data_IF_367921791008
#
_entry.id   IF_367921791008
#
_cell.length_a   1.000
_cell.length_b   1.000
_cell.length_c   1.000
_cell.angle_alpha   90.00
_cell.angle_beta   90.00
_cell.angle_gamma   90.00
#
_symmetry.space_group_name_H-M   'P 1'
#
loop_
_entity.id
_entity.type
_entity.pdbx_description
1 polymer ?
#
# COMPACT_ATOMS: atom_id res chain seq x y z
N UNK A 1 -3.28 -33.09 26.89
CA UNK A 1 -2.81 -31.70 26.50
C UNK A 1 -3.03 -30.61 27.25
N UNK A 2 -3.49 -31.38 28.86
CA UNK A 2 -3.79 -31.17 29.55
C UNK A 2 -2.90 -31.39 30.92
N UNK A 3 -1.44 -30.89 30.67
CA UNK A 3 -0.25 -30.84 31.67
C UNK A 3 -0.33 -29.80 32.44
N UNK A 4 -0.03 -30.15 33.35
CA UNK A 4 0.05 -28.87 34.79
C UNK A 4 1.75 -29.23 35.19
N UNK A 5 2.36 -29.61 34.34
CA UNK A 5 4.04 -29.72 34.47
C UNK A 5 4.50 -28.94 33.39
N UNK A 6 5.51 -27.99 33.79
CA UNK A 6 6.14 -27.17 32.69
C UNK A 6 7.81 -26.77 32.85
N UNK A 7 8.59 -26.75 32.31
CA UNK A 7 9.70 -26.38 32.88
C UNK A 7 10.39 -25.56 31.75
N UNK A 8 11.61 -24.58 32.10
CA UNK A 8 12.50 -24.34 30.80
C UNK A 8 13.43 -24.86 30.74
N UNK A 9 14.52 -24.92 29.50
CA UNK A 9 15.72 -25.18 29.51
C UNK A 9 16.97 -24.39 29.86
N UNK A 10 18.01 -24.31 30.41
CA UNK A 10 18.84 -23.74 30.95
C UNK A 10 19.56 -23.15 29.78
N UNK A 11 20.35 -22.85 29.60
CA UNK A 11 21.95 -22.03 28.67
C UNK A 11 22.22 -23.12 28.07
N UNK A 12 22.51 -23.87 28.46
CA UNK A 12 22.94 -25.43 27.99
C UNK A 12 22.21 -26.38 26.99
N UNK A 13 20.75 -25.64 27.53
CA UNK A 13 19.90 -26.99 26.49
C UNK A 13 18.92 -27.97 27.91
N UNK A 14 19.83 -28.12 28.73
CA UNK A 14 19.14 -28.66 29.90
C UNK A 14 18.00 -28.66 30.79
N UNK A 15 16.95 -29.56 30.53
CA UNK A 15 16.01 -29.26 31.39
C UNK A 15 15.99 -30.73 32.10
N UNK A 16 14.85 -30.02 33.26
CA UNK A 16 14.41 -31.22 34.43
C UNK A 16 12.85 -31.14 34.62
N UNK A 17 12.16 -32.53 34.43
CA UNK A 17 10.60 -32.13 34.15
C UNK A 17 10.42 -33.38 35.80
N UNK A 18 9.85 -32.78 36.38
CA UNK A 18 9.56 -33.09 38.33
C UNK A 18 8.20 -33.37 38.46
N UNK A 19 7.72 -34.82 39.22
CA UNK A 19 6.35 -35.09 39.66
C UNK A 19 5.50 -35.19 38.22
N UNK A 20 6.07 -36.38 37.34
CA UNK A 20 4.77 -36.52 36.43
C UNK A 20 4.17 -37.72 36.19
N UNK A 21 2.95 -37.83 36.01
CA UNK A 21 1.99 -38.92 35.99
C UNK A 21 2.98 -39.82 35.75
N UNK A 22 2.56 -41.36 36.27
CA UNK A 22 2.97 -42.31 35.58
C UNK A 22 1.83 -42.77 34.57
N UNK A 23 2.65 -43.27 33.75
CA UNK A 23 1.99 -44.14 32.56
C UNK A 23 2.62 -43.11 30.75
N UNK A 24 1.81 -43.45 29.70
CA UNK A 24 2.50 -42.27 28.52
C UNK A 24 1.67 -41.23 28.76
N UNK A 25 2.92 -40.51 28.30
CA UNK A 25 2.56 -39.29 28.69
C UNK A 25 3.63 -38.84 27.04
N UNK A 26 3.21 -37.21 26.68
CA UNK A 26 4.16 -36.74 25.17
C UNK A 26 5.05 -35.58 25.96
N UNK A 27 6.23 -35.63 25.28
CA UNK A 27 7.09 -34.19 25.61
C UNK A 27 6.59 -33.36 24.83
N UNK A 28 6.52 -32.43 25.21
CA UNK A 28 5.88 -31.22 24.08
C UNK A 28 7.32 -30.08 24.20
N UNK A 29 8.35 -30.13 23.25
CA UNK A 29 9.41 -28.85 22.96
C UNK A 29 8.73 -27.77 22.42
N UNK A 30 8.90 -26.34 22.13
CA UNK A 30 8.83 -25.62 21.73
C UNK A 30 9.56 -24.16 21.82
N UNK A 31 10.00 -23.80 20.89
CA UNK A 31 11.11 -22.90 20.82
C UNK A 31 11.21 -21.43 19.77
N UNK A 32 11.13 -20.38 19.54
CA UNK A 32 11.17 -19.33 18.99
C UNK A 32 11.44 -19.93 17.92
N UNK A 33 10.89 -19.50 16.22
CA UNK A 33 11.71 -20.26 15.29
C UNK A 33 11.74 -21.52 14.84
N UNK A 34 11.66 -22.53 15.37
CA UNK A 34 11.95 -23.72 15.80
C UNK A 34 10.23 -24.58 15.35
N UNK A 35 10.47 -25.67 14.78
CA UNK A 35 8.78 -26.44 14.94
C UNK A 35 8.91 -27.21 16.39
N UNK A 36 7.93 -27.51 16.63
CA UNK A 36 7.27 -27.69 17.66
C UNK A 36 7.40 -29.54 17.48
N UNK A 37 8.34 -29.73 18.71
CA UNK A 37 8.52 -31.63 18.69
C UNK A 37 7.58 -32.06 19.40
N UNK A 38 7.47 -33.27 19.42
CA UNK A 38 6.52 -33.93 20.17
C UNK A 38 7.02 -35.18 20.21
N UNK A 39 7.99 -35.99 21.41
CA UNK A 39 8.37 -36.82 21.64
C UNK A 39 7.16 -37.91 23.10
N UNK A 40 7.08 -39.13 22.52
CA UNK A 40 5.82 -39.78 23.60
C UNK A 40 7.42 -40.61 24.24
N UNK A 41 6.86 -40.49 25.66
CA UNK A 41 7.29 -41.11 26.81
C UNK A 41 6.74 -42.35 27.84
N UNK A 42 7.15 -43.17 28.45
CA UNK A 42 6.66 -43.94 29.45
C UNK A 42 6.83 -43.85 30.83
N UNK A 43 6.65 -43.16 31.99
CA UNK A 43 6.88 -42.82 32.54
C UNK A 43 6.65 -44.34 33.66
N UNK A 44 7.58 -44.72 34.68
CA UNK A 44 6.74 -45.78 35.58
C UNK A 44 7.60 -45.06 37.21
N UNK A 45 6.32 -46.06 37.67
CA UNK A 45 6.83 -45.84 39.06
C UNK A 45 8.17 -45.69 39.96
N UNK A 46 9.06 -44.87 40.41
CA UNK A 46 10.11 -44.93 41.25
C UNK A 46 11.20 -44.70 39.39
N UNK A 47 11.15 -44.92 38.33
CA UNK A 47 12.42 -44.64 37.39
C UNK A 47 12.52 -43.22 36.93
N UNK A 48 13.70 -42.71 37.01
CA UNK A 48 13.94 -41.05 36.37
C UNK A 48 14.74 -42.03 34.96
N UNK A 49 14.25 -40.72 33.92
CA UNK A 49 14.64 -40.84 32.15
C UNK A 49 15.69 -40.32 32.52
N UNK A 50 16.86 -40.42 32.25
CA UNK A 50 18.06 -39.45 31.87
C UNK A 50 18.26 -39.91 30.53
N UNK A 51 18.97 -38.62 30.11
CA UNK A 51 19.95 -38.79 28.73
C UNK A 51 18.60 -38.58 27.67
N UNK A 52 17.72 -38.02 27.92
CA UNK A 52 16.50 -37.87 26.32
C UNK A 52 17.12 -36.52 26.07
N UNK A 53 17.37 -36.83 24.36
CA UNK A 53 17.80 -35.48 23.58
C UNK A 53 16.81 -35.53 22.72
N UNK A 54 16.35 -33.88 22.28
CA UNK A 54 15.44 -33.80 21.64
C UNK A 54 15.82 -32.70 20.76
N UNK A 55 16.34 -33.30 19.40
CA UNK A 55 16.83 -32.31 18.42
C UNK A 55 15.50 -31.75 17.66
N UNK A 56 15.62 -30.26 17.53
CA UNK A 56 14.54 -29.43 16.84
C UNK A 56 14.90 -28.69 15.70
N UNK A 57 14.35 -29.15 14.98
CA UNK A 57 14.51 -28.08 13.19
C UNK A 57 13.85 -26.54 13.24
N UNK A 58 15.38 -25.81 12.74
CA UNK A 58 14.73 -24.41 12.63
C UNK A 58 13.38 -24.48 11.32
N UNK A 59 12.10 -23.32 12.33
CA UNK A 59 11.09 -23.53 11.02
C UNK A 59 11.37 -22.12 10.48
N UNK A 60 12.21 -22.91 9.56
CA UNK A 60 12.11 -21.85 8.04
C UNK A 60 10.81 -21.40 7.37
N UNK A 61 9.83 -21.25 8.62
CA UNK A 61 9.33 -19.77 7.69
C UNK A 61 9.97 -18.98 7.21
N UNK A 62 10.24 -18.78 5.88
CA UNK A 62 10.44 -17.89 5.05
C UNK A 62 9.13 -17.23 5.49
N UNK A 63 9.83 -16.24 6.25
CA UNK A 63 9.07 -14.90 6.04
C UNK A 63 9.01 -14.74 4.73
N UNK A 64 7.35 -15.27 4.02
CA UNK A 64 7.22 -14.01 3.07
C UNK A 64 6.94 -12.98 3.44
N UNK A 65 8.00 -12.31 2.55
CA UNK A 65 8.05 -10.71 2.70
C UNK A 65 6.34 -10.48 2.37
N UNK A 66 5.90 -10.26 3.73
CA UNK A 66 4.41 -9.46 3.47
C UNK A 66 4.94 -8.46 2.64
N UNK A 67 4.99 -8.20 1.41
CA UNK A 67 5.13 -7.02 0.70
C UNK A 67 3.66 -6.18 0.78
N UNK A 68 3.38 -6.02 2.09
CA UNK A 68 2.66 -4.66 1.86
C UNK A 68 2.73 -3.67 1.26
N UNK A 69 2.19 -4.27 -0.21
CA UNK A 69 1.90 -3.20 -1.48
C UNK A 69 0.75 -2.77 -0.60
N UNK A 70 0.87 -1.25 0.01
CA UNK A 70 -0.10 0.07 0.16
C UNK A 70 -0.28 0.12 -1.35
N UNK A 71 -1.03 0.43 -1.85
CA UNK A 71 -1.35 0.84 -2.67
C UNK A 71 -1.53 2.52 -2.39
N UNK A 72 -0.74 3.16 -2.68
CA UNK A 72 -0.23 4.90 -2.58
C UNK A 72 -1.65 5.07 -2.93
N UNK A 73 -2.83 5.58 -1.97
CA UNK A 73 -3.74 6.31 -2.04
C UNK A 73 -3.57 7.40 -3.37
N UNK A 74 -3.55 8.13 -4.45
CA UNK A 74 -3.34 9.04 -5.20
C UNK A 74 -4.66 10.18 -4.94
N UNK A 75 -6.09 9.52 -4.53
CA UNK A 75 -7.18 10.33 -4.72
C UNK A 75 -7.58 11.18 -3.27
N UNK A 76 -6.52 11.52 -2.37
CA UNK A 76 -6.42 12.47 -1.56
C UNK A 76 -5.77 13.69 -1.82
N UNK A 77 -6.33 14.52 -1.01
CA UNK A 77 -5.63 15.57 -1.33
C UNK A 77 -3.82 16.04 -0.32
N UNK A 78 -3.59 14.75 -0.01
CA UNK A 78 -2.59 14.92 0.83
C UNK A 78 -1.58 14.44 -0.30
N UNK A 79 -1.95 13.04 -1.04
CA UNK A 79 -1.21 12.54 -1.74
C UNK A 79 -0.90 13.36 -2.61
N UNK A 80 -1.75 14.13 -3.27
CA UNK A 80 -1.67 15.65 -4.66
C UNK A 80 -0.92 16.58 -4.22
N UNK A 81 -0.81 16.76 -2.41
CA UNK A 81 0.08 17.83 -2.72
C UNK A 81 1.48 17.49 -2.01
N UNK A 82 1.70 16.26 -1.64
CA UNK A 82 3.22 15.84 -1.75
C UNK A 82 3.46 15.43 -3.05
N UNK A 83 2.84 14.96 -4.09
CA UNK A 83 3.60 14.74 -5.63
C UNK A 83 4.02 16.13 -6.19
N UNK A 84 2.85 17.40 -5.68
CA UNK A 84 3.47 18.72 -6.29
C UNK A 84 4.54 18.68 -5.85
N UNK A 85 4.78 18.64 -4.48
CA UNK A 85 5.94 19.39 -3.89
C UNK A 85 7.41 18.93 -4.51
N UNK A 86 7.20 17.52 -4.71
CA UNK A 86 8.02 16.72 -4.92
C UNK A 86 8.74 17.20 -7.08
N UNK A 87 7.70 17.86 -7.49
CA UNK A 87 7.55 18.82 -8.91
C UNK A 87 8.55 19.73 -8.99
N UNK A 88 9.61 19.82 -9.59
CA UNK A 88 10.55 21.75 -9.75
C UNK A 88 9.93 22.19 -10.32
N UNK A 89 8.52 22.31 -11.10
CA UNK A 89 7.49 23.21 -11.37
C UNK A 89 6.18 23.92 -11.03
N UNK A 90 5.99 24.84 -11.07
CA UNK A 90 4.55 25.55 -10.35
C UNK A 90 3.35 24.76 -11.22
N UNK A 91 3.43 23.43 -10.26
CA UNK A 91 2.24 23.33 -10.29
C UNK A 91 0.81 23.47 -9.75
N UNK A 92 -0.37 23.14 -10.14
CA UNK A 92 -1.59 22.87 -9.40
C UNK A 92 -2.71 22.21 -9.52
N UNK A 93 -3.42 21.21 -8.70
CA UNK A 93 -3.97 20.20 -8.72
C UNK A 93 -5.69 19.99 -7.95
N UNK A 94 -6.22 19.12 -8.59
CA UNK A 94 -7.33 19.31 -7.61
C UNK A 94 -7.58 17.47 -7.77
N UNK A 95 -7.69 16.76 -6.43
CA UNK A 95 -8.14 15.43 -6.18
C UNK A 95 -9.55 15.24 -6.75
N UNK A 96 -9.62 13.79 -6.37
CA UNK A 96 -10.98 13.19 -6.26
C UNK A 96 -12.02 13.37 -5.41
N UNK A 97 -11.18 13.66 -3.90
CA UNK A 97 -11.69 14.20 -2.58
C UNK A 97 -12.24 15.37 -3.08
N UNK A 98 -11.33 16.18 -3.36
CA UNK A 98 -12.24 17.51 -3.57
C UNK A 98 -13.17 17.60 -4.87
N UNK A 99 -13.44 16.68 -5.23
CA UNK A 99 -14.32 16.66 -6.94
C UNK A 99 -15.25 16.42 -6.45
N UNK A 100 -15.36 15.06 -5.23
CA UNK A 100 -16.80 14.80 -4.83
C UNK A 100 -17.44 15.68 -3.54
N UNK A 101 -16.33 16.49 -3.33
CA UNK A 101 -17.35 17.72 -2.28
C UNK A 101 -18.11 19.03 -3.07
N UNK A 102 -18.02 18.89 -5.04
CA UNK A 102 -18.47 19.39 -5.39
C UNK A 102 -19.61 18.92 -6.56
N UNK A 103 -20.57 18.95 -7.00
CA UNK A 103 -21.28 19.04 -7.95
C UNK A 103 -20.71 18.97 -9.18
N UNK A 104 -19.76 19.04 -9.75
CA UNK A 104 -19.50 19.52 -10.92
C UNK A 104 -19.62 18.09 -12.04
N UNK A 105 -19.73 18.05 -13.05
CA UNK A 105 -20.42 17.38 -14.04
C UNK A 105 -19.37 17.07 -14.79
N UNK A 106 -18.00 17.27 -15.46
CA UNK A 106 -17.51 17.08 -16.12
C UNK A 106 -15.99 18.00 -15.95
N UNK A 107 -14.61 17.45 -16.50
CA UNK A 107 -13.48 17.84 -16.29
C UNK A 107 -13.46 19.75 -16.54
N UNK A 108 -14.14 20.30 -17.68
CA UNK A 108 -14.01 21.43 -17.46
C UNK A 108 -14.45 22.18 -16.40
N UNK A 109 -16.00 21.73 -15.74
CA UNK A 109 -16.27 22.66 -14.47
C UNK A 109 -15.17 22.67 -13.65
N UNK A 110 -14.78 21.19 -12.98
CA UNK A 110 -13.50 21.29 -12.32
C UNK A 110 -11.94 21.80 -12.54
N UNK A 111 -11.75 21.82 -13.44
CA UNK A 111 -10.45 22.75 -13.71
C UNK A 111 -10.87 24.29 -13.97
N UNK A 112 -11.76 25.20 -13.58
CA UNK A 112 -12.60 25.97 -13.36
C UNK A 112 -12.14 26.65 -12.57
N UNK A 113 -11.98 25.82 -11.08
CA UNK A 113 -11.71 25.69 -9.85
C UNK A 113 -10.02 26.44 -9.34
N UNK A 114 -9.58 25.75 -10.36
CA UNK A 114 -7.75 26.16 -10.40
C UNK A 114 -7.64 27.41 -10.75
N UNK A 115 -6.88 28.12 -10.01
CA UNK A 115 -6.61 29.33 -9.84
C UNK A 115 -5.66 29.97 -11.45
N UNK A 116 -6.15 30.58 -11.67
CA UNK A 116 -4.98 31.41 -13.21
C UNK A 116 -5.65 30.34 -14.39
N UNK A 117 -7.05 29.81 -14.36
CA UNK A 117 -7.43 29.18 -15.77
C UNK A 117 -8.99 29.89 -15.22
N UNK A 118 -9.00 29.82 -17.04
CA UNK A 118 -10.05 29.94 -17.55
C UNK A 118 -10.86 29.27 -18.67
N UNK A 119 -12.33 28.87 -19.25
CA UNK A 119 -12.44 27.77 -20.13
C UNK A 119 -13.65 28.89 -20.95
N UNK A 120 -12.98 28.40 -22.06
CA UNK A 120 -13.56 29.21 -23.43
C UNK A 120 -14.95 27.90 -23.56
N UNK A 121 -16.15 28.35 -23.95
CA UNK A 121 -16.97 27.70 -24.58
C UNK A 121 -17.85 26.50 -23.75
N UNK A 122 -17.05 26.61 -22.23
CA UNK A 122 -17.53 25.38 -20.96
C UNK A 122 -16.89 24.36 -21.50
N UNK A 123 -15.45 24.19 -22.47
CA UNK A 123 -14.72 22.62 -22.93
C UNK A 123 -13.27 23.11 -23.37
N UNK A 124 -13.08 24.41 -23.33
CA UNK A 124 -11.50 24.49 -23.73
C UNK A 124 -10.69 25.79 -22.68
N UNK A 125 -9.59 24.68 -22.03
CA UNK A 125 -8.32 25.06 -21.17
C UNK A 125 -8.06 26.37 -21.93
N UNK A 126 -8.10 27.44 -20.98
CA UNK A 126 -7.02 28.53 -21.07
C UNK A 126 -6.04 28.79 -19.97
N UNK A 127 -5.27 28.60 -19.84
CA UNK A 127 -3.59 28.81 -18.73
C UNK A 127 -2.92 30.10 -19.14
N UNK A 128 -3.60 31.23 -17.59
CA UNK A 128 -2.79 32.09 -17.70
C UNK A 128 -2.62 33.32 -18.93
N UNK A 129 -3.95 33.00 -19.67
CA UNK A 129 -4.47 33.90 -21.18
C UNK A 129 -3.72 33.36 -22.17
N UNK A 130 -2.98 32.12 -22.06
CA UNK A 130 -2.71 31.64 -23.23
C UNK A 130 -3.81 30.63 -24.03
N UNK A 131 -3.59 30.80 -25.66
CA UNK A 131 -4.53 30.30 -26.26
C UNK A 131 -4.56 28.71 -25.78
N UNK A 132 -5.99 27.98 -25.75
CA UNK A 132 -6.12 26.63 -25.90
C UNK A 132 -5.45 26.02 -26.75
N UNK A 133 -4.66 26.16 -27.83
CA UNK A 133 -3.73 25.66 -28.75
C UNK A 133 -2.34 25.32 -28.33
N UNK A 134 -2.29 25.80 -27.30
CA UNK A 134 -0.72 25.80 -26.63
C UNK A 134 -0.47 24.93 -25.03
N UNK A 135 -2.10 24.01 -25.25
CA UNK A 135 -2.09 23.55 -24.17
C UNK A 135 -1.76 22.30 -24.55
N UNK A 136 -0.90 21.20 -23.93
CA UNK A 136 -1.01 19.65 -23.99
C UNK A 136 -1.38 18.85 -22.98
N UNK A 137 -2.36 17.87 -23.50
CA UNK A 137 -2.89 17.18 -22.34
C UNK A 137 -2.65 15.79 -22.54
N UNK A 138 -2.24 15.33 -21.28
CA UNK A 138 -2.02 14.22 -20.50
C UNK A 138 -3.03 12.83 -20.13
N UNK A 139 -3.55 11.82 -20.33
CA UNK A 139 -4.50 10.67 -19.70
C UNK A 139 -3.77 9.88 -19.46
N UNK A 140 -3.69 9.56 -18.16
CA UNK A 140 -3.08 8.54 -17.60
C UNK A 140 -1.29 8.17 -18.12
N UNK A 141 -0.60 9.39 -18.58
CA UNK A 141 0.64 9.31 -18.64
C UNK A 141 1.10 9.70 -20.61
N UNK A 142 -0.22 9.55 -21.25
CA UNK A 142 -0.49 9.34 -22.70
C UNK A 142 -0.65 10.94 -23.05
N UNK A 143 0.10 11.46 -23.85
CA UNK A 143 -0.54 12.16 -24.44
C UNK A 143 -1.93 12.55 -25.21
N UNK A 144 -2.81 13.15 -25.08
CA UNK A 144 -4.16 12.99 -25.66
C UNK A 144 -4.54 14.17 -27.06
N UNK A 145 -4.44 13.39 -28.29
CA UNK A 145 -4.41 14.59 -29.06
C UNK A 145 -5.89 15.23 -29.22
N UNK A 146 -5.95 16.41 -30.01
CA UNK A 146 -7.39 17.12 -30.59
C UNK A 146 -7.85 16.28 -31.13
N UNK A 147 -9.13 16.82 -30.69
CA UNK A 147 -10.55 16.32 -31.24
C UNK A 147 -11.35 16.77 -32.26
N UNK A 148 -10.96 17.89 -32.16
CA UNK A 148 -11.75 19.33 -32.61
C UNK A 148 -11.27 19.69 -34.40
N UNK A 149 -11.96 19.34 -35.40
CA UNK A 149 -11.35 19.55 -36.62
C UNK A 149 -10.66 20.49 -36.99
N UNK A 150 -11.28 21.97 -36.36
CA UNK A 150 -10.96 23.42 -36.20
C UNK A 150 -9.90 24.22 -35.74
N UNK A 151 -10.01 23.06 -34.38
CA UNK A 151 -8.59 24.17 -33.15
C UNK A 151 -7.65 22.56 -32.35
N UNK A 152 -6.67 23.01 -32.47
CA UNK A 152 -5.55 22.13 -32.00
C UNK A 152 -5.95 22.33 -29.97
N UNK A 153 -7.34 22.33 -30.10
CA UNK A 153 -7.64 22.11 -28.79
C UNK A 153 -8.04 20.46 -28.05
N UNK A 154 -8.19 20.28 -26.64
CA UNK A 154 -8.67 18.85 -25.86
C UNK A 154 -9.92 19.36 -25.59
N UNK A 155 -11.35 18.70 -25.85
CA UNK A 155 -12.27 19.10 -25.16
C UNK A 155 -12.47 18.63 -23.77
N UNK A 156 -12.28 19.56 -22.72
CA UNK A 156 -12.83 19.13 -21.39
C UNK A 156 -13.78 18.61 -20.67
N UNK A 157 -14.98 18.68 -21.95
CA UNK A 157 -16.20 18.26 -21.19
C UNK A 157 -16.65 16.85 -21.89
N UNK A 158 -15.66 16.34 -22.39
CA UNK A 158 -15.40 14.80 -22.68
C UNK A 158 -15.71 14.01 -21.87
N UNK A 159 -14.58 14.33 -20.31
CA UNK A 159 -14.29 13.55 -19.28
C UNK A 159 -15.10 14.07 -18.01
N UNK A 160 -16.10 13.20 -17.49
CA UNK A 160 -16.90 12.80 -16.12
C UNK A 160 -15.97 13.26 -15.49
N UNK A 161 -16.25 14.10 -14.72
CA UNK A 161 -15.97 14.59 -13.04
C UNK A 161 -15.96 12.94 -12.14
N UNK A 162 -16.47 11.69 -12.17
CA UNK A 162 -16.26 10.64 -11.67
C UNK A 162 -15.43 10.10 -12.58
N UNK A 163 -14.56 10.22 -13.18
CA UNK A 163 -13.66 9.09 -13.43
C UNK A 163 -12.56 9.70 -13.34
N UNK A 164 -12.14 11.24 -13.17
CA UNK A 164 -11.00 11.77 -12.51
C UNK A 164 -10.49 11.25 -10.61
N UNK A 165 -9.49 10.56 -11.20
CA UNK A 165 -9.15 10.75 -9.63
C UNK A 165 -8.37 11.91 -8.87
N UNK A 166 -7.33 12.38 -9.76
CA UNK A 166 -6.74 13.88 -9.95
C UNK A 166 -6.82 14.52 -11.47
N UNK A 167 -6.26 15.82 -11.31
CA UNK A 167 -5.78 16.27 -12.60
C UNK A 167 -5.10 17.46 -11.49
N UNK A 168 -3.43 17.35 -12.16
CA UNK A 168 -2.56 18.38 -12.34
C UNK A 168 -2.75 18.97 -13.11
N UNK A 169 -2.29 21.02 -13.16
CA UNK A 169 -1.84 21.51 -14.41
C UNK A 169 -0.45 22.25 -14.33
N UNK A 170 0.51 21.87 -14.62
CA UNK A 170 1.52 22.71 -15.19
C UNK A 170 1.74 23.86 -15.87
N UNK A 171 1.82 24.83 -15.15
CA UNK A 171 1.65 26.34 -15.38
C UNK A 171 3.39 26.59 -15.73
N UNK A 172 4.16 26.34 -16.21
CA UNK A 172 5.56 26.16 -16.70
C UNK A 172 6.08 25.17 -17.45
N UNK A 173 6.38 25.31 -18.41
CA UNK A 173 6.97 24.70 -19.30
C UNK A 173 8.13 23.54 -18.27
N UNK A 174 8.78 22.30 -18.27
CA UNK A 174 9.68 21.18 -18.04
C UNK A 174 10.58 20.94 -19.21
N UNK A 175 12.13 20.66 -19.46
CA UNK A 175 12.63 20.44 -20.56
C UNK A 175 12.09 19.00 -20.81
N UNK A 176 11.47 18.38 -19.96
CA UNK A 176 11.40 16.60 -19.95
C UNK A 176 10.05 16.07 -20.21
N UNK A 177 9.07 17.13 -20.92
CA UNK A 177 7.77 16.76 -20.94
C UNK A 177 7.53 17.47 -22.64
#
# INVERSE_FOLDING_TARGET
ENSSVATATDLDGKFSLRNIPIGKQTIVCRYLSYKTVRVPVNVKQGESIAGLEIEMEEDGVALNEVVVSTYRRNDTEMSLLEGMKAQVQVASGISSQQIAKTLDRDASEVVKRVPGISVIDDRFVVVRGLSQRYNNVWINGNSSPSLESDSRAFSFDMLPSSQIENMIIYKSPAPEI
#
